data_IF_694458223579
#
_entry.id   IF_694458223579
#
_cell.length_a   1.000
_cell.length_b   1.000
_cell.length_c   1.000
_cell.angle_alpha   90.00
_cell.angle_beta   90.00
_cell.angle_gamma   90.00
#
_symmetry.space_group_name_H-M   'P 1'
#
loop_
_entity.id
_entity.type
_entity.pdbx_description
1 polymer ?
#
# COMPACT_ATOMS: atom_id res chain seq x y z
N UNK A 1 8.43 -25.26 10.23
CA UNK A 1 7.70 -24.26 9.19
C UNK A 1 8.68 -24.53 7.74
N UNK A 2 7.77 -24.37 7.01
CA UNK A 2 8.62 -24.86 6.01
C UNK A 2 9.61 -23.34 5.16
N UNK A 3 10.95 -23.39 4.69
CA UNK A 3 11.25 -22.15 3.92
C UNK A 3 10.35 -21.59 3.64
N UNK A 4 9.59 -21.66 2.51
CA UNK A 4 8.47 -21.26 1.75
C UNK A 4 7.60 -20.30 2.77
N UNK A 5 7.44 -20.93 3.76
CA UNK A 5 6.17 -20.31 4.73
C UNK A 5 6.77 -19.22 5.27
N UNK A 6 8.15 -19.31 5.77
CA UNK A 6 8.67 -18.33 6.16
C UNK A 6 8.95 -17.10 5.48
N UNK A 7 9.10 -17.39 4.00
CA UNK A 7 9.43 -16.46 2.75
C UNK A 7 7.71 -15.41 2.61
N UNK A 8 7.02 -16.24 2.55
CA UNK A 8 5.43 -15.88 2.36
C UNK A 8 5.25 -14.67 3.94
N UNK A 9 5.32 -15.33 5.05
CA UNK A 9 5.24 -14.68 6.52
C UNK A 9 6.14 -12.70 6.09
N UNK A 10 7.29 -13.54 5.42
CA UNK A 10 8.19 -12.23 5.95
C UNK A 10 7.69 -11.13 5.18
N UNK A 11 7.38 -11.56 3.63
CA UNK A 11 6.81 -10.29 2.55
C UNK A 11 5.44 -9.83 2.52
N UNK A 12 4.40 -10.73 3.59
CA UNK A 12 2.72 -10.40 3.71
C UNK A 12 3.15 -9.55 5.04
N UNK A 13 4.53 -9.30 5.91
CA UNK A 13 4.34 -8.23 6.99
C UNK A 13 4.80 -7.10 6.41
N UNK A 14 6.28 -7.28 5.18
CA UNK A 14 6.35 -6.02 3.95
C UNK A 14 5.07 -5.47 3.35
N UNK A 15 4.17 -6.34 2.82
CA UNK A 15 3.04 -5.97 1.83
C UNK A 15 2.10 -5.42 2.92
N UNK A 16 1.93 -5.54 4.20
CA UNK A 16 1.06 -4.90 5.10
C UNK A 16 1.58 -3.63 5.98
N UNK A 17 2.96 -3.34 5.95
CA UNK A 17 3.89 -2.05 5.86
C UNK A 17 3.82 -1.19 5.20
N UNK A 18 3.60 -1.63 3.69
CA UNK A 18 3.66 -0.76 2.45
C UNK A 18 2.41 -0.15 2.26
N UNK A 19 0.97 -1.17 2.30
CA UNK A 19 -0.51 -0.36 2.55
C UNK A 19 -0.73 0.35 3.66
N UNK A 20 -0.07 -0.07 5.23
CA UNK A 20 -0.06 1.19 6.11
C UNK A 20 0.28 2.17 5.56
N UNK A 21 1.57 2.47 4.98
CA UNK A 21 1.68 3.80 4.51
C UNK A 21 1.01 4.40 3.24
N UNK A 22 0.76 3.37 2.25
CA UNK A 22 -0.60 4.32 1.22
C UNK A 22 -1.47 4.32 1.58
N UNK A 23 -2.13 4.09 2.83
CA UNK A 23 -3.44 4.54 3.81
C UNK A 23 -2.75 6.07 4.11
N UNK A 24 -1.77 6.23 4.48
CA UNK A 24 -1.43 7.17 5.46
C UNK A 24 -0.95 8.46 4.76
N UNK A 25 -0.27 7.87 3.14
CA UNK A 25 -0.14 9.19 1.95
C UNK A 25 -1.53 9.22 1.58
N UNK A 26 -2.18 8.42 0.97
CA UNK A 26 -3.26 8.85 0.37
C UNK A 26 -4.29 9.55 1.42
N UNK A 27 -4.77 8.97 2.54
CA UNK A 27 -5.25 10.51 3.63
C UNK A 27 -4.45 11.62 3.52
N UNK A 28 -3.45 11.36 3.79
CA UNK A 28 -2.90 12.67 3.50
C UNK A 28 -2.75 13.59 2.01
N UNK A 29 -3.18 13.60 1.55
CA UNK A 29 -3.50 13.61 -0.07
C UNK A 29 -5.13 14.20 -0.05
N UNK A 30 -5.79 13.30 0.51
CA UNK A 30 -7.33 13.91 0.73
C UNK A 30 -7.61 15.02 1.70
N UNK A 31 -7.07 14.48 2.71
CA UNK A 31 -6.87 15.91 3.89
C UNK A 31 -5.94 17.14 3.63
N UNK A 32 -4.81 17.37 2.64
CA UNK A 32 -4.79 18.45 2.30
C UNK A 32 -5.18 19.09 1.23
N UNK A 33 -6.14 18.25 0.30
CA UNK A 33 -6.84 18.69 -0.78
C UNK A 33 -6.32 18.79 -2.14
N UNK A 34 -4.76 18.07 -2.37
CA UNK A 34 -4.42 17.96 -3.27
C UNK A 34 -4.97 17.33 -4.64
N UNK A 35 -4.99 18.39 -5.39
CA UNK A 35 -5.47 18.36 -6.72
C UNK A 35 -7.05 18.21 -6.91
N UNK A 36 -7.60 18.62 -5.57
CA UNK A 36 -9.28 18.52 -5.30
C UNK A 36 -9.57 17.47 -4.74
N UNK A 37 -8.60 16.79 -4.24
CA UNK A 37 -9.03 15.37 -3.92
C UNK A 37 -10.41 15.24 -3.05
N UNK A 38 -10.00 15.85 -2.01
CA UNK A 38 -10.91 16.14 -0.53
C UNK A 38 -12.62 16.42 -1.34
N UNK A 39 -12.89 17.46 -2.34
CA UNK A 39 -13.77 17.91 -3.02
C UNK A 39 -14.67 16.57 -4.01
N UNK A 40 -13.23 15.76 -4.85
CA UNK A 40 -13.69 14.53 -5.44
C UNK A 40 -14.54 13.85 -4.15
N UNK A 41 -13.95 13.57 -3.02
CA UNK A 41 -14.47 12.17 -2.11
C UNK A 41 -15.64 13.45 -1.77
N UNK A 42 -15.92 14.09 -1.53
CA UNK A 42 -17.30 14.92 -0.78
C UNK A 42 -18.59 15.11 -1.32
N UNK A 43 -17.86 15.74 -3.13
CA UNK A 43 -19.17 16.54 -4.02
C UNK A 43 -19.65 15.60 -4.73
N UNK A 44 -18.63 14.70 -4.96
CA UNK A 44 -19.17 13.50 -6.14
C UNK A 44 -20.26 12.30 -5.75
N UNK A 45 -21.17 12.47 -6.46
CA UNK A 45 -21.95 11.07 -6.18
C UNK A 45 -21.36 9.97 -6.31
N UNK A 46 -20.27 9.99 -7.00
CA UNK A 46 -19.43 8.24 -6.97
C UNK A 46 -18.16 8.63 -6.04
N UNK A 47 -17.94 9.36 -5.24
CA UNK A 47 -17.49 9.66 -4.27
C UNK A 47 -16.59 8.26 -3.53
N UNK A 48 -17.67 7.43 -3.55
CA UNK A 48 -17.16 6.19 -2.80
C UNK A 48 -16.51 5.21 -3.91
N UNK A 49 -16.60 5.42 -4.91
CA UNK A 49 -15.98 4.55 -5.96
C UNK A 49 -14.26 5.19 -6.37
N UNK A 50 -14.33 5.95 -5.82
CA UNK A 50 -13.04 7.33 -5.77
C UNK A 50 -12.62 6.58 -5.13
N UNK A 51 -13.03 6.51 -3.69
CA UNK A 51 -12.12 6.17 -2.28
C UNK A 51 -11.51 4.50 -3.05
N UNK A 52 -12.62 3.68 -2.96
CA UNK A 52 -12.58 2.00 -3.52
C UNK A 52 -11.00 2.13 -4.51
N UNK A 53 -11.08 2.78 -5.63
CA UNK A 53 -10.37 2.54 -6.66
C UNK A 53 -9.12 3.51 -5.93
N UNK A 54 -9.05 4.08 -5.21
CA UNK A 54 -7.78 5.34 -4.97
C UNK A 54 -6.97 4.42 -4.17
N UNK A 55 -7.42 3.94 -2.88
CA UNK A 55 -6.71 3.46 -1.63
C UNK A 55 -6.67 1.51 -2.02
N UNK A 56 -7.40 1.22 -2.84
CA UNK A 56 -6.64 -0.13 -3.26
C UNK A 56 -5.58 0.21 -4.20
N UNK A 57 -5.71 1.54 -5.25
CA UNK A 57 -4.33 1.55 -6.33
C UNK A 57 -3.22 1.89 -5.30
N UNK A 58 -3.50 2.18 -4.53
CA UNK A 58 -2.13 2.92 -3.49
C UNK A 58 -1.74 1.72 -2.85
N UNK A 59 -2.76 1.05 -2.47
CA UNK A 59 -2.66 -0.33 -1.51
C UNK A 59 -1.64 -1.27 -2.76
N UNK A 60 -1.90 -1.53 -3.73
CA UNK A 60 -1.31 -2.72 -4.68
C UNK A 60 0.35 -1.79 -4.92
N UNK A 61 0.22 -0.20 -5.45
CA UNK A 61 1.33 0.44 -5.76
C UNK A 61 2.60 -0.25 -4.16
N UNK A 62 2.12 0.62 -2.98
CA UNK A 62 2.81 0.44 -2.01
C UNK A 62 3.11 -0.76 -1.16
N UNK A 63 2.20 -1.57 -1.38
CA UNK A 63 2.43 -2.78 -0.82
C UNK A 63 3.60 -3.56 -1.40
N UNK A 64 3.47 -3.71 -3.31
CA UNK A 64 4.27 -4.04 -4.07
C UNK A 64 5.40 -3.58 -3.73
N UNK A 65 5.80 -2.83 -3.90
CA UNK A 65 7.06 -1.81 -3.90
C UNK A 65 7.66 -2.31 -2.12
N UNK A 66 6.92 -2.31 -1.28
CA UNK A 66 7.61 -2.76 0.04
C UNK A 66 8.25 -3.70 0.12
N UNK A 67 7.58 -5.03 -0.69
CA UNK A 67 7.87 -6.31 -0.83
C UNK A 67 9.34 -6.48 -1.79
N UNK A 68 8.84 -5.47 -2.61
CA UNK A 68 10.04 -5.68 -3.75
C UNK A 68 11.66 -5.28 -3.28
N UNK A 69 11.12 -3.89 -2.44
CA UNK A 69 12.67 -3.43 -1.47
C UNK A 69 13.17 -4.66 -0.28
N UNK A 70 11.80 -5.06 0.02
CA UNK A 70 12.44 -6.45 1.16
C UNK A 70 13.43 -7.28 0.31
N UNK A 71 13.23 -7.82 -0.79
CA UNK A 71 13.89 -9.01 -1.77
C UNK A 71 14.88 -8.37 -2.08
N UNK A 72 14.67 -7.26 -2.61
CA UNK A 72 16.35 -6.53 -2.98
C UNK A 72 17.43 -6.29 -1.72
N UNK A 73 17.01 -5.88 -0.58
CA UNK A 73 17.76 -5.78 0.41
C UNK A 73 17.81 -6.75 0.89
N UNK A 74 17.30 -8.30 1.45
CA UNK A 74 17.41 -9.34 1.95
C UNK A 74 19.40 -10.45 1.75
N UNK A 75 19.74 -10.01 2.44
CA UNK A 75 21.23 -10.58 2.48
C UNK A 75 21.41 -12.15 2.85
N UNK A 76 20.06 -12.70 3.51
CA UNK A 76 20.20 -13.51 3.96
C UNK A 76 20.83 -14.79 3.23
N UNK A 77 22.27 -15.08 3.69
CA UNK A 77 22.48 -15.91 2.90
C UNK A 77 21.47 -17.32 2.45
N UNK A 78 21.15 -18.20 2.26
CA UNK A 78 20.32 -19.44 1.78
C UNK A 78 21.25 -20.49 1.85
N UNK A 79 21.92 -21.37 3.14
CA UNK A 79 22.10 -23.10 2.85
C UNK A 79 21.89 -23.66 2.52
#
# INVERSE_FOLDING_TARGET
>A
MSPEERLIRFMLGHMAAGIAAGLVFGGALIATNVAGLKDLLFASRDGWLFAILFFMGLSVTFGSLAMGVAIMLDKTPRD
#
